data_IF_024404243256
#
_entry.id   IF_024404243256
#
_cell.length_a   1.000
_cell.length_b   1.000
_cell.length_c   1.000
_cell.angle_alpha   90.00
_cell.angle_beta   90.00
_cell.angle_gamma   90.00
#
_symmetry.space_group_name_H-M   'P 1'
#
loop_
_entity.id
_entity.type
_entity.pdbx_description
1 polymer ?
#
# COMPACT_ATOMS: atom_id res chain seq x y z
N UNK A 1 -19.29 -25.75 80.74
CA UNK A 1 -19.16 -26.72 80.74
C UNK A 1 -19.35 -26.99 78.98
N UNK A 2 -17.85 -27.32 78.25
CA UNK A 2 -17.89 -27.21 76.68
C UNK A 2 -17.66 -25.89 75.82
N UNK A 3 -16.59 -25.92 75.08
CA UNK A 3 -15.40 -26.97 74.51
C UNK A 3 -15.16 -26.14 73.74
N UNK A 4 -13.80 -25.47 73.59
CA UNK A 4 -13.07 -25.00 72.03
C UNK A 4 -12.91 -25.52 71.58
N UNK A 5 -13.00 -25.27 69.85
CA UNK A 5 -12.39 -25.81 69.09
C UNK A 5 -11.60 -24.84 68.01
N UNK A 6 -10.23 -25.04 68.29
CA UNK A 6 -9.64 -24.32 67.04
C UNK A 6 -9.84 -24.56 65.48
N UNK A 7 -9.96 -23.45 64.56
CA UNK A 7 -9.74 -23.80 62.93
C UNK A 7 -8.99 -23.66 62.69
N UNK A 8 -7.55 -23.24 62.37
CA UNK A 8 -6.84 -23.01 62.10
C UNK A 8 -7.06 -22.81 59.76
N UNK A 9 -7.06 -21.67 60.12
CA UNK A 9 -6.95 -21.35 58.20
C UNK A 9 -6.00 -21.55 57.53
N UNK A 10 -5.79 -22.49 57.16
CA UNK A 10 -4.72 -22.97 55.80
C UNK A 10 -4.83 -21.66 54.84
N UNK A 11 -3.79 -20.68 54.83
CA UNK A 11 -3.39 -20.18 53.26
C UNK A 11 -3.12 -20.64 52.58
N UNK A 12 -3.98 -21.48 51.07
CA UNK A 12 -3.85 -21.72 49.95
C UNK A 12 -3.63 -20.49 49.01
N UNK A 13 -1.97 -20.31 48.90
CA UNK A 13 -1.43 -19.28 47.86
C UNK A 13 -2.56 -19.94 46.97
N UNK A 14 -2.90 -19.55 46.01
CA UNK A 14 -3.47 -19.62 44.34
C UNK A 14 -2.39 -18.91 43.60
N UNK A 15 -2.18 -19.91 43.32
CA UNK A 15 -0.44 -19.93 42.22
C UNK A 15 -1.05 -19.45 41.04
N UNK A 16 -1.21 -18.00 40.99
CA UNK A 16 -1.04 -17.45 39.19
C UNK A 16 -0.20 -18.45 38.22
N UNK A 17 -1.15 -19.69 37.40
CA UNK A 17 -0.18 -20.53 36.67
C UNK A 17 0.12 -18.71 35.33
N UNK A 18 1.43 -18.20 35.53
CA UNK A 18 2.08 -17.61 34.49
C UNK A 18 1.69 -18.61 33.32
N UNK A 19 0.59 -17.94 32.21
CA UNK A 19 0.20 -18.49 31.15
C UNK A 19 1.01 -18.18 30.09
N UNK A 20 1.06 -19.03 29.28
CA UNK A 20 1.67 -19.13 28.11
C UNK A 20 1.32 -18.08 27.01
N UNK A 21 1.76 -17.07 26.52
CA UNK A 21 0.97 -16.12 26.10
C UNK A 21 1.33 -16.89 24.53
N UNK A 22 -0.24 -17.50 24.56
CA UNK A 22 -0.96 -17.18 23.41
C UNK A 22 -0.58 -16.59 22.38
N UNK A 23 0.54 -16.70 21.39
CA UNK A 23 0.84 -15.88 19.88
C UNK A 23 -0.45 -15.76 18.70
N UNK A 24 -1.24 -15.13 19.31
CA UNK A 24 -2.07 -15.21 18.57
C UNK A 24 -1.76 -15.08 16.98
N UNK A 25 -2.13 -16.04 16.11
CA UNK A 25 -1.60 -16.38 14.69
C UNK A 25 -1.95 -15.21 14.10
N UNK A 26 -1.49 -14.24 13.99
CA UNK A 26 -1.59 -13.02 13.06
C UNK A 26 -1.80 -13.03 11.78
N UNK A 27 -3.51 -12.97 11.24
CA UNK A 27 -3.75 -13.09 9.41
C UNK A 27 -2.48 -13.06 8.69
N UNK A 28 -2.02 -13.56 7.88
CA UNK A 28 -0.99 -13.41 6.56
C UNK A 28 -1.19 -11.88 5.95
N UNK A 29 -2.55 -12.16 5.34
CA UNK A 29 -2.46 -10.78 5.14
C UNK A 29 -3.11 -9.58 5.64
N UNK A 30 -3.25 -9.66 6.89
CA UNK A 30 -2.96 -8.45 7.68
C UNK A 30 -1.74 -8.30 8.12
N UNK A 31 -0.94 -9.41 8.43
CA UNK A 31 0.81 -8.94 8.49
C UNK A 31 1.28 -8.72 7.18
N UNK A 32 1.04 -8.96 6.03
CA UNK A 32 1.53 -7.62 4.82
C UNK A 32 1.21 -6.74 4.85
N UNK A 33 -0.12 -6.24 5.23
CA UNK A 33 -0.25 -4.81 5.49
C UNK A 33 0.23 -3.67 6.43
N UNK A 34 0.99 -4.66 7.46
CA UNK A 34 1.27 -3.91 8.84
C UNK A 34 2.99 -3.68 8.42
N UNK A 35 3.27 -3.93 7.34
CA UNK A 35 4.69 -4.17 6.13
C UNK A 35 4.70 -3.17 5.02
N UNK A 36 3.83 -2.53 4.86
CA UNK A 36 3.69 -1.41 3.55
C UNK A 36 3.19 -0.25 4.52
N UNK A 37 3.47 0.72 3.25
CA UNK A 37 3.39 2.27 3.29
C UNK A 37 2.67 2.44 2.25
N UNK A 38 1.05 3.35 2.51
CA UNK A 38 0.68 3.82 1.81
C UNK A 38 1.85 4.83 0.61
N UNK A 39 1.39 4.74 -0.59
CA UNK A 39 1.77 5.46 -2.22
C UNK A 39 1.06 5.70 -3.32
N UNK A 40 1.26 6.72 -3.83
CA UNK A 40 0.31 6.87 -4.76
C UNK A 40 -0.39 5.59 -5.42
N UNK A 41 -1.43 5.74 -5.97
CA UNK A 41 -2.21 4.69 -6.44
C UNK A 41 -2.45 3.06 -5.57
N UNK A 42 -1.69 2.89 -4.17
CA UNK A 42 -1.60 1.77 -4.21
C UNK A 42 -0.91 1.60 -3.18
N UNK A 43 0.00 0.32 -2.71
CA UNK A 43 0.81 -0.01 -0.76
C UNK A 43 2.54 -0.11 -2.01
N UNK A 44 3.28 0.21 -0.95
CA UNK A 44 4.84 -0.32 -1.33
C UNK A 44 5.38 -0.97 0.27
N UNK A 45 5.70 -2.30 -0.35
CA UNK A 45 6.09 -2.99 0.64
C UNK A 45 7.83 -3.12 0.66
N UNK A 46 8.57 -2.06 0.12
CA UNK A 46 9.75 -2.11 0.29
C UNK A 46 10.51 -1.09 1.68
N UNK A 47 11.39 -2.62 1.97
CA UNK A 47 11.27 -2.15 3.54
C UNK A 47 11.80 -0.64 3.68
N UNK A 48 12.77 -0.24 3.20
CA UNK A 48 13.76 0.89 3.03
C UNK A 48 12.78 1.93 2.60
N UNK A 49 11.70 1.95 1.73
CA UNK A 49 10.85 3.22 1.47
C UNK A 49 9.36 3.00 2.92
N UNK A 50 9.21 1.78 3.28
CA UNK A 50 8.20 1.72 4.23
C UNK A 50 9.04 2.10 5.83
N UNK A 51 10.22 2.57 5.69
CA UNK A 51 11.19 3.13 7.16
C UNK A 51 10.96 4.47 6.59
N UNK A 52 10.87 5.20 5.58
CA UNK A 52 10.86 6.55 5.11
C UNK A 52 9.41 6.95 4.99
N UNK A 53 8.34 6.26 5.36
CA UNK A 53 7.24 6.53 5.27
C UNK A 53 6.36 6.84 4.01
N UNK A 54 7.23 6.48 2.89
CA UNK A 54 7.05 6.11 1.11
C UNK A 54 7.59 7.43 0.61
N UNK A 55 8.77 8.00 0.96
CA UNK A 55 9.23 9.34 0.68
C UNK A 55 10.64 8.99 0.11
N UNK A 56 11.19 7.47 0.23
CA UNK A 56 12.87 7.26 -0.27
C UNK A 56 12.25 6.51 -1.77
N UNK A 57 11.35 6.22 -2.53
CA UNK A 57 11.17 6.27 -3.45
C UNK A 57 11.82 6.68 -4.50
N UNK A 58 13.09 5.74 -5.32
CA UNK A 58 14.19 6.82 -6.09
C UNK A 58 13.37 7.33 -7.34
N UNK A 59 12.69 6.40 -7.78
CA UNK A 59 11.87 6.53 -9.08
C UNK A 59 10.20 7.22 -9.20
N UNK A 60 9.86 8.07 -8.34
CA UNK A 60 9.04 8.89 -7.83
C UNK A 60 7.99 9.01 -9.06
N UNK A 61 6.24 8.13 -9.09
CA UNK A 61 5.75 8.27 -10.31
C UNK A 61 5.69 7.25 -11.31
N UNK A 62 7.26 5.98 -11.36
CA UNK A 62 7.12 5.02 -11.51
C UNK A 62 6.77 3.76 -11.05
N UNK A 63 6.00 4.04 -9.81
CA UNK A 63 5.48 2.88 -9.00
C UNK A 63 4.69 1.59 -9.80
N UNK A 64 3.99 1.93 -11.07
CA UNK A 64 3.35 0.45 -12.05
C UNK A 64 4.71 -0.13 -12.47
N UNK A 65 5.70 0.03 -12.48
CA UNK A 65 7.15 -0.40 -13.02
C UNK A 65 7.60 -1.54 -11.72
N UNK A 66 7.43 -0.88 -10.33
CA UNK A 66 8.08 -1.13 -9.39
C UNK A 66 7.66 -2.47 -8.71
N UNK A 67 8.52 -3.84 -9.02
CA UNK A 67 8.33 -5.09 -8.10
C UNK A 67 7.43 -5.29 -6.62
N UNK A 68 7.91 -4.08 -5.69
CA UNK A 68 7.46 -4.10 -4.36
C UNK A 68 6.02 -2.93 -4.18
N UNK A 69 5.32 -2.71 -5.59
CA UNK A 69 4.23 -1.53 -5.53
C UNK A 69 3.13 -2.75 -5.74
N UNK A 70 2.30 -2.68 -5.14
CA UNK A 70 0.54 -3.32 -5.42
C UNK A 70 -0.56 -2.34 -5.04
N UNK A 71 -1.50 -2.17 -6.21
CA UNK A 71 -2.28 -1.71 -6.21
C UNK A 71 -3.73 -2.96 -6.44
N UNK A 72 -4.55 -2.09 -5.95
CA UNK A 72 -6.16 -3.21 -6.22
C UNK A 72 -7.44 -2.10 -6.98
N UNK A 73 -8.42 -3.05 -7.16
CA UNK A 73 -9.29 -2.40 -7.84
C UNK A 73 -10.24 -1.50 -6.88
N UNK A 74 -10.06 -0.91 -6.05
CA UNK A 74 -10.22 0.34 -5.43
C UNK A 74 -9.66 1.52 -6.07
N UNK A 75 -8.91 1.72 -6.64
CA UNK A 75 -7.73 2.92 -7.19
C UNK A 75 -8.34 2.49 -8.95
N UNK A 76 -9.05 1.73 -9.53
CA UNK A 76 -9.31 1.60 -10.96
C UNK A 76 -9.64 3.03 -11.42
N UNK A 77 -10.54 4.04 -10.70
CA UNK A 77 -10.78 5.10 -10.88
C UNK A 77 -9.63 6.24 -11.12
N UNK A 78 -9.22 6.19 -9.87
CA UNK A 78 -7.84 7.21 -10.01
C UNK A 78 -6.57 6.60 -10.80
N UNK A 79 -6.71 5.24 -11.19
CA UNK A 79 -5.14 4.24 -12.35
C UNK A 79 -6.23 4.99 -13.86
N UNK A 80 -6.86 5.04 -14.43
CA UNK A 80 -7.74 5.14 -15.64
C UNK A 80 -8.02 6.93 -16.04
N UNK A 81 -7.96 7.48 -14.40
CA UNK A 81 -7.77 9.28 -15.00
C UNK A 81 -6.02 9.62 -14.99
N UNK A 82 -5.06 9.20 -14.46
CA UNK A 82 -3.73 8.78 -14.62
C UNK A 82 -3.41 8.75 -15.95
N UNK A 83 -4.03 7.78 -16.46
CA UNK A 83 -4.30 6.73 -17.73
C UNK A 83 -4.11 7.76 -18.85
N UNK A 84 -5.34 8.26 -19.03
CA UNK A 84 -5.96 9.89 -19.39
C UNK A 84 -5.02 10.90 -19.16
N UNK A 85 -4.42 10.92 -18.32
CA UNK A 85 -3.68 12.29 -18.27
C UNK A 85 -2.14 12.03 -18.89
N UNK A 86 -1.61 10.90 -19.22
CA UNK A 86 -0.43 10.11 -20.21
C UNK A 86 -1.09 10.71 -21.16
N UNK A 87 -2.06 10.05 -21.85
CA UNK A 87 -2.65 10.03 -23.23
C UNK A 87 -2.66 11.25 -23.69
N UNK A 88 -3.35 12.19 -23.21
CA UNK A 88 -3.44 14.15 -23.18
C UNK A 88 -1.78 14.48 -23.40
N UNK A 89 -0.88 14.28 -22.71
CA UNK A 89 0.49 14.68 -22.48
C UNK A 89 1.14 13.80 -23.94
N UNK A 90 0.80 12.28 -24.03
CA UNK A 90 1.67 12.02 -25.17
C UNK A 90 1.05 12.75 -26.74
N UNK A 91 -0.10 13.05 -26.42
CA UNK A 91 -0.83 13.30 -27.65
C UNK A 91 -0.81 15.07 -28.32
N UNK A 92 -0.62 15.90 -26.64
CA UNK A 92 -0.10 17.24 -27.20
C UNK A 92 1.36 17.00 -27.85
N UNK A 93 2.37 16.29 -27.28
CA UNK A 93 3.96 16.19 -27.51
C UNK A 93 3.75 15.79 -29.30
N UNK A 94 2.97 14.75 -29.50
CA UNK A 94 2.73 14.72 -30.85
C UNK A 94 2.55 16.01 -31.71
N UNK A 95 1.35 16.55 -31.36
CA UNK A 95 0.90 17.60 -32.12
C UNK A 95 1.87 18.64 -31.84
N UNK A 96 2.79 18.86 -30.97
CA UNK A 96 3.70 20.30 -31.12
C UNK A 96 5.26 18.89 -32.26
N UNK A 97 5.21 18.23 -32.84
CA UNK A 97 6.00 17.49 -33.68
C UNK A 97 7.10 17.22 -32.89
N UNK A 98 7.01 16.71 -30.87
CA UNK A 98 7.82 15.94 -30.64
C UNK A 98 8.40 14.46 -31.45
N UNK A 99 9.23 14.19 -31.82
CA UNK A 99 9.89 12.72 -32.24
C UNK A 99 9.55 11.85 -31.11
N UNK A 100 9.12 10.31 -31.86
CA UNK A 100 8.69 9.18 -31.08
C UNK A 100 9.33 9.09 -29.84
N UNK A 101 10.93 8.94 -29.89
CA UNK A 101 11.97 9.04 -29.19
C UNK A 101 12.24 9.81 -27.53
N UNK A 102 11.42 11.27 -27.64
CA UNK A 102 11.03 12.26 -27.29
C UNK A 102 9.76 12.31 -26.38
N UNK A 103 9.09 11.16 -26.68
CA UNK A 103 7.55 11.01 -25.59
C UNK A 103 7.59 9.96 -24.55
N UNK A 104 8.55 10.48 -23.42
CA UNK A 104 8.64 10.00 -22.49
C UNK A 104 7.47 8.78 -21.64
N UNK A 105 6.15 9.63 -21.73
CA UNK A 105 4.89 8.45 -21.28
C UNK A 105 4.57 7.06 -22.13
N UNK A 106 5.27 6.90 -23.30
CA UNK A 106 4.78 5.53 -23.34
C UNK A 106 5.08 4.64 -22.45
N UNK A 107 6.22 4.34 -21.93
CA UNK A 107 6.54 3.07 -21.60
C UNK A 107 5.43 3.28 -19.87
N UNK A 108 5.13 4.39 -19.23
CA UNK A 108 4.03 5.13 -18.30
C UNK A 108 2.55 4.16 -18.93
N UNK A 109 2.50 4.50 -19.54
CA UNK A 109 1.23 4.38 -20.57
C UNK A 109 1.04 2.29 -20.86
N UNK A 110 1.98 1.76 -20.96
CA UNK A 110 1.94 1.08 -21.16
C UNK A 110 1.52 0.02 -20.15
N UNK A 111 2.61 0.43 -18.86
CA UNK A 111 2.21 -0.41 -17.64
C UNK A 111 0.91 0.04 -17.20
N UNK A 112 0.19 1.37 -17.38
CA UNK A 112 -0.88 1.68 -16.44
C UNK A 112 -2.45 0.59 -17.32
N UNK A 113 -1.76 0.55 -18.43
CA UNK A 113 -2.80 -0.45 -19.52
C UNK A 113 -2.95 -1.93 -18.78
N UNK A 114 -1.41 -2.18 -18.79
CA UNK A 114 -1.38 -4.31 -18.01
C UNK A 114 -2.23 -3.71 -17.31
N UNK A 115 -2.13 -3.09 -15.98
CA UNK A 115 -2.11 -3.22 -15.11
C UNK A 115 -4.07 -2.92 -14.53
N UNK A 116 -3.91 -1.94 -15.37
CA UNK A 116 -6.18 -1.77 -15.24
C UNK A 116 -6.50 -3.00 -15.79
N UNK A 117 -6.00 -3.66 -17.07
CA UNK A 117 -6.54 -5.10 -17.82
C UNK A 117 -6.80 -6.07 -16.38
N UNK A 118 -5.28 -6.48 -15.84
CA UNK A 118 -5.04 -7.51 -14.96
C UNK A 118 -6.48 -7.20 -13.68
N UNK A 119 -6.42 -5.77 -13.21
CA UNK A 119 -7.56 -5.57 -12.44
C UNK A 119 -9.21 -5.52 -12.95
N UNK A 120 -9.47 -5.35 -13.81
CA UNK A 120 -10.42 -5.52 -14.70
C UNK A 120 -10.79 -7.22 -14.54
N UNK A 121 -10.17 -8.20 -14.70
CA UNK A 121 -10.32 -9.01 -15.42
C UNK A 121 -10.20 -9.79 -13.89
N UNK A 122 -9.43 -9.52 -12.87
CA UNK A 122 -9.95 -9.42 -11.49
C UNK A 122 -11.55 -9.20 -10.74
N UNK A 123 -12.11 -8.09 -11.26
CA UNK A 123 -12.91 -7.79 -11.00
C UNK A 123 -13.90 -8.69 -11.47
N UNK A 124 -14.18 -8.92 -12.97
CA UNK A 124 -14.70 -9.42 -13.85
C UNK A 124 -15.26 -11.39 -12.79
N UNK A 125 -14.14 -11.66 -12.21
CA UNK A 125 -14.31 -12.80 -11.73
C UNK A 125 -14.55 -12.67 -10.62
N UNK A 126 -14.91 -11.96 -9.76
CA UNK A 126 -15.81 -11.45 -8.43
C UNK A 126 -17.67 -11.82 -8.78
N UNK A 127 -17.94 -12.51 -7.81
CA UNK A 127 -19.08 -12.65 -7.37
C UNK A 127 -20.19 -11.13 -7.20
N UNK A 128 -21.39 -11.17 -7.36
CA UNK A 128 -22.14 -9.61 -6.97
C UNK A 128 -22.11 -9.45 -6.22
N UNK A 129 -22.12 -10.13 -4.81
CA UNK A 129 -22.04 -9.83 -3.61
C UNK A 129 -20.66 -9.28 -3.26
N UNK A 130 -19.46 -9.67 -3.65
CA UNK A 130 -18.06 -9.26 -3.42
C UNK A 130 -18.04 -8.24 -4.24
N UNK A 131 -18.62 -7.97 -5.38
CA UNK A 131 -18.44 -6.65 -5.99
C UNK A 131 -19.06 -5.43 -5.30
N UNK A 132 -20.47 -5.68 -4.62
CA UNK A 132 -21.13 -4.62 -3.83
C UNK A 132 -20.48 -4.70 -2.63
N UNK A 133 -19.83 -5.48 -1.91
CA UNK A 133 -18.87 -5.36 -1.10
C UNK A 133 -17.64 -4.15 -1.30
N UNK A 134 -17.04 -4.33 -2.52
CA UNK A 134 -15.63 -3.72 -2.69
C UNK A 134 -16.37 -2.25 -3.27
N UNK A 135 -16.94 -2.27 -3.65
CA UNK A 135 -18.17 -1.04 -4.45
C UNK A 135 -18.10 -0.27 -3.04
N UNK A 136 -18.31 -0.57 -2.13
CA UNK A 136 -18.78 0.44 -0.60
C UNK A 136 -17.67 0.45 0.05
N UNK A 137 -16.94 -0.73 0.23
CA UNK A 137 -15.48 -0.31 0.86
C UNK A 137 -14.41 1.23 0.08
N UNK A 138 -14.49 0.74 -1.49
CA UNK A 138 -13.68 2.03 -2.55
C UNK A 138 -14.42 3.15 -1.79
N UNK A 139 -15.85 3.16 -1.77
CA UNK A 139 -16.53 4.26 -1.59
C UNK A 139 -16.05 5.33 -0.06
N UNK A 140 -16.08 4.25 0.52
CA UNK A 140 -15.37 4.69 2.06
C UNK A 140 -13.93 5.33 1.82
N UNK A 141 -13.23 4.44 1.35
CA UNK A 141 -11.24 4.43 1.19
C UNK A 141 -11.27 5.76 0.33
N UNK A 142 -11.89 6.01 -0.81
CA UNK A 142 -11.75 6.98 -1.41
C UNK A 142 -12.38 8.51 -0.99
N UNK A 143 -12.86 8.31 -0.30
CA UNK A 143 -13.31 9.34 0.80
C UNK A 143 -11.99 9.63 1.82
N UNK A 144 -11.70 8.89 2.04
CA UNK A 144 -10.73 8.72 3.39
C UNK A 144 -9.48 9.44 3.09
N UNK A 145 -8.87 8.70 1.75
CA UNK A 145 -8.01 9.17 1.19
C UNK A 145 -7.91 10.39 0.69
N UNK A 146 -9.33 11.18 0.12
CA UNK A 146 -9.26 12.82 -0.43
C UNK A 146 -9.25 13.76 1.60
N UNK A 147 -9.16 13.34 2.14
CA UNK A 147 -8.89 13.86 3.69
C UNK A 147 -7.96 13.55 4.20
N UNK A 148 -6.92 12.83 2.97
CA UNK A 148 -5.55 12.95 4.20
C UNK A 148 -4.29 13.46 2.83
N UNK A 149 -3.73 14.27 3.14
CA UNK A 149 -2.54 14.33 2.31
C UNK A 149 -1.58 13.71 1.88
N UNK A 150 -1.68 12.83 0.64
CA UNK A 150 -0.65 12.47 0.17
C UNK A 150 0.52 13.47 -0.02
N UNK A 151 1.49 13.45 0.71
CA UNK A 151 2.96 14.25 0.33
C UNK A 151 3.12 13.78 -1.11
N UNK A 152 2.84 14.19 -1.86
CA UNK A 152 3.57 14.00 -3.26
C UNK A 152 5.32 14.68 -3.60
N UNK A 153 5.83 15.28 -2.56
CA UNK A 153 7.40 15.69 -1.91
C UNK A 153 8.11 15.72 -3.71
N UNK A 154 8.72 16.97 -3.07
CA UNK A 154 9.70 17.34 -4.21
C UNK A 154 10.98 16.86 -4.49
N UNK A 155 11.46 16.40 -5.65
CA UNK A 155 12.11 15.81 -5.55
C UNK A 155 13.64 15.95 -5.05
N UNK A 156 14.16 15.60 -4.30
CA UNK A 156 15.46 15.08 -3.93
C UNK A 156 16.77 14.94 -4.44
N UNK A 157 17.22 16.06 -5.45
CA UNK A 157 18.34 15.29 -6.20
C UNK A 157 19.24 15.08 -5.21
N UNK A 158 19.77 13.62 -5.41
CA UNK A 158 20.74 13.13 -4.91
C UNK A 158 22.04 13.81 -5.63
N UNK A 159 23.05 14.31 -4.51
CA UNK A 159 24.16 14.63 -4.68
C UNK A 159 24.65 13.49 -5.57
N UNK A 160 25.53 14.02 -6.78
CA UNK A 160 26.56 12.72 -8.09
C UNK A 160 27.48 12.61 -6.54
N UNK A 161 27.61 11.34 -6.64
CA UNK A 161 28.81 10.94 -5.35
C UNK A 161 30.18 11.76 -6.17
N UNK A 162 30.61 12.05 -4.99
CA UNK A 162 32.00 12.52 -5.61
C UNK A 162 32.98 11.55 -5.62
N UNK A 163 33.12 11.27 -7.34
CA UNK A 163 34.36 9.72 -7.30
C UNK A 163 35.56 10.23 -6.71
N UNK A 164 35.66 9.37 -6.05
CA UNK A 164 37.44 9.41 -5.08
C UNK A 164 37.95 9.11 -6.79
N UNK A 165 39.19 9.96 -7.54
CA UNK A 165 39.81 9.80 -8.06
C UNK A 165 40.93 9.22 -7.45
N UNK A 166 41.58 8.10 -7.58
CA UNK A 166 43.00 7.75 -7.12
C UNK A 166 44.21 7.85 -8.54
#
# INVERSE_FOLDING_TARGET
MVGLRSGTDAGGRAGVRRGERARASVDPVLTAHLRAVAVPYGLCEEPSNVKAGGQQCPIRYQCAGCGHFESNVSYLPELRARLDELLRAREMGITMGAAAWALPQQQEIDRYREMIIGMEDQWERLSAEERVTIEEATTLLRQARRSQAVFLGTPALRPAARGDEH
#
